data_IF_661354023755
#
_entry.id   IF_661354023755
#
_cell.length_a   1.000
_cell.length_b   1.000
_cell.length_c   1.000
_cell.angle_alpha   90.00
_cell.angle_beta   90.00
_cell.angle_gamma   90.00
#
_symmetry.space_group_name_H-M   'P 1'
#
loop_
_entity.id
_entity.type
_entity.pdbx_description
1 polymer ?
#
# COMPACT_ATOMS: atom_id res chain seq x y z
N UNK A 1 8.25 32.10 -8.84
CA UNK A 1 9.48 32.68 -7.91
C UNK A 1 10.29 30.95 -7.07
N UNK A 2 11.43 30.49 -7.43
CA UNK A 2 11.58 28.84 -6.99
C UNK A 2 12.26 29.13 -5.69
N UNK A 3 11.96 28.50 -4.20
CA UNK A 3 12.70 28.53 -3.09
C UNK A 3 13.56 27.09 -2.75
N UNK A 4 14.85 27.39 -3.60
CA UNK A 4 16.11 26.11 -3.45
C UNK A 4 16.28 25.95 -1.48
N UNK A 5 16.40 25.41 -0.68
CA UNK A 5 16.48 25.04 0.22
C UNK A 5 17.86 24.31 0.58
N UNK A 6 18.90 25.05 0.53
CA UNK A 6 20.27 24.68 0.64
C UNK A 6 20.34 24.08 2.25
N UNK A 7 20.78 22.96 2.15
CA UNK A 7 21.13 22.36 3.51
C UNK A 7 22.64 22.51 3.43
N UNK A 8 22.86 23.31 4.91
CA UNK A 8 24.07 24.32 5.36
C UNK A 8 24.44 23.21 6.48
N UNK A 9 26.05 22.90 6.14
CA UNK A 9 26.55 22.03 6.57
C UNK A 9 27.62 22.46 7.96
N UNK A 10 27.17 22.78 9.01
CA UNK A 10 28.03 24.11 9.91
C UNK A 10 29.24 23.32 10.03
N UNK A 11 30.30 23.99 10.02
CA UNK A 11 31.51 23.28 10.62
C UNK A 11 32.00 24.54 11.34
N UNK A 12 31.74 23.61 12.84
CA UNK A 12 32.48 24.49 13.71
C UNK A 12 33.81 23.85 14.18
N UNK A 13 34.52 25.11 14.21
CA UNK A 13 36.36 25.47 14.24
C UNK A 13 36.49 25.45 15.93
N UNK A 14 36.76 24.19 16.63
CA UNK A 14 37.53 24.82 17.66
C UNK A 14 38.60 23.16 18.01
N UNK A 15 39.46 23.79 17.90
CA UNK A 15 40.73 24.23 19.00
C UNK A 15 41.44 22.54 18.99
N UNK A 16 42.80 22.07 18.75
CA UNK A 16 43.66 21.74 19.41
C UNK A 16 43.83 21.63 21.13
N UNK A 17 44.29 20.36 21.93
CA UNK A 17 45.24 20.06 22.32
C UNK A 17 45.59 18.42 22.74
N UNK A 18 47.28 17.84 22.06
CA UNK A 18 46.82 16.51 21.73
C UNK A 18 47.37 15.87 23.33
N UNK A 19 47.53 14.59 23.03
CA UNK A 19 48.48 14.02 23.40
C UNK A 19 48.52 12.19 23.19
N UNK A 20 49.56 12.01 22.68
CA UNK A 20 49.97 10.48 22.08
C UNK A 20 49.33 9.43 22.09
N UNK A 21 48.43 8.48 21.99
CA UNK A 21 48.27 7.12 22.22
C UNK A 21 47.69 6.31 21.29
N UNK A 22 48.21 5.64 20.87
CA UNK A 22 48.29 4.47 19.51
C UNK A 22 46.97 4.03 18.64
N UNK A 23 46.88 4.22 17.85
CA UNK A 23 46.43 3.38 16.61
C UNK A 23 45.05 2.41 17.17
N UNK A 24 44.33 2.90 16.49
CA UNK A 24 42.87 2.03 15.97
C UNK A 24 42.10 2.68 14.93
N UNK A 25 42.47 2.69 13.43
CA UNK A 25 41.47 3.16 12.77
C UNK A 25 40.42 2.06 11.83
N UNK A 26 39.51 2.37 13.13
CA UNK A 26 37.97 2.18 12.85
C UNK A 26 37.70 3.08 11.84
N UNK A 27 37.90 2.54 10.36
CA UNK A 27 36.97 3.53 9.40
C UNK A 27 35.27 2.93 9.20
N UNK A 28 34.41 4.08 10.10
CA UNK A 28 33.26 4.24 9.85
C UNK A 28 33.05 4.08 8.67
N UNK A 29 32.41 3.28 7.67
CA UNK A 29 32.22 3.72 6.24
C UNK A 29 31.00 3.52 6.90
N UNK A 30 30.00 5.13 6.89
CA UNK A 30 28.98 5.65 6.70
C UNK A 30 28.10 4.69 5.70
N UNK A 31 27.45 3.78 5.89
CA UNK A 31 26.63 3.31 4.69
C UNK A 31 25.67 4.36 5.03
N UNK A 32 25.30 5.32 4.04
CA UNK A 32 23.68 5.86 3.85
C UNK A 32 22.75 4.53 3.34
N UNK A 33 22.39 3.90 4.31
CA UNK A 33 21.11 2.89 3.85
C UNK A 33 20.06 3.89 3.59
N UNK A 34 20.02 4.27 2.11
CA UNK A 34 18.89 4.54 1.39
C UNK A 34 17.58 3.58 1.93
N UNK A 35 16.77 3.20 2.66
CA UNK A 35 16.43 2.35 3.34
C UNK A 35 14.64 2.43 2.35
N UNK A 36 14.67 1.57 1.76
CA UNK A 36 13.61 1.29 0.84
C UNK A 36 12.46 1.89 1.51
N UNK A 37 11.94 2.46 1.30
CA UNK A 37 10.21 2.65 1.89
C UNK A 37 10.01 1.63 2.01
N UNK A 38 9.22 1.11 3.00
CA UNK A 38 8.23 0.27 3.74
C UNK A 38 7.39 0.49 2.75
N UNK A 39 6.47 -1.17 2.42
CA UNK A 39 5.27 -1.31 2.00
C UNK A 39 4.42 -0.33 2.71
N UNK A 40 3.31 0.53 2.24
CA UNK A 40 3.01 1.46 3.17
C UNK A 40 1.94 0.33 4.17
N UNK A 41 2.06 0.47 4.80
CA UNK A 41 0.99 -0.35 6.10
C UNK A 41 -0.54 0.20 5.68
N UNK A 42 -1.08 -0.52 5.71
CA UNK A 42 -2.72 -0.30 5.53
C UNK A 42 -3.00 -0.10 6.80
N UNK A 43 -3.07 1.22 7.36
CA UNK A 43 -3.25 1.93 8.64
C UNK A 43 -4.81 1.41 9.05
N UNK A 44 -4.85 0.93 9.99
CA UNK A 44 -6.42 0.88 10.51
C UNK A 44 -6.86 2.36 10.87
N UNK A 45 -8.52 2.40 10.64
CA UNK A 45 -8.94 3.65 10.91
C UNK A 45 -8.67 4.56 9.58
N UNK A 46 -8.44 4.14 8.58
CA UNK A 46 -8.06 4.94 7.96
C UNK A 46 -9.22 4.86 6.26
N UNK A 47 -9.31 5.65 6.47
CA UNK A 47 -10.55 5.89 5.23
C UNK A 47 -10.45 5.88 3.78
N UNK A 48 -10.92 4.08 3.14
CA UNK A 48 -10.92 3.87 2.06
C UNK A 48 -11.13 4.53 0.55
N UNK A 49 -12.65 5.07 1.00
CA UNK A 49 -13.47 5.71 -0.26
C UNK A 49 -14.70 5.85 0.81
N UNK A 50 -15.65 6.55 -0.56
CA UNK A 50 -17.12 6.13 -0.10
C UNK A 50 -17.87 5.45 -0.41
N UNK A 51 -18.91 4.70 0.11
CA UNK A 51 -20.24 3.54 -0.25
C UNK A 51 -20.68 4.34 -1.52
N UNK A 52 -20.73 5.43 -2.05
CA UNK A 52 -21.33 5.93 -2.99
C UNK A 52 -20.73 5.62 -4.39
N UNK A 53 -18.89 5.45 -4.06
CA UNK A 53 -18.59 4.83 -5.22
C UNK A 53 -18.57 3.45 -5.58
N UNK A 54 -18.63 2.33 -4.62
CA UNK A 54 -19.01 1.09 -4.70
C UNK A 54 -20.68 0.89 -5.24
N UNK A 55 -20.75 0.72 -6.27
CA UNK A 55 -21.90 0.18 -7.00
C UNK A 55 -22.80 -1.16 -6.14
N UNK A 56 -23.84 -1.47 -5.96
CA UNK A 56 -24.74 -2.21 -5.73
C UNK A 56 -24.54 -3.72 -6.68
N UNK A 57 -24.38 -4.87 -6.32
CA UNK A 57 -23.77 -5.68 -7.19
C UNK A 57 -22.49 -5.75 -8.08
N UNK A 58 -21.82 -4.81 -7.70
CA UNK A 58 -20.24 -4.31 -8.34
C UNK A 58 -18.87 -4.40 -7.16
N UNK A 59 -18.24 -3.41 -7.40
CA UNK A 59 -17.00 -3.19 -7.08
C UNK A 59 -16.48 -1.48 -7.18
N UNK A 60 -15.60 -1.29 -6.36
CA UNK A 60 -14.47 0.06 -7.10
C UNK A 60 -13.11 -0.39 -6.54
N UNK A 61 -12.04 0.23 -7.05
CA UNK A 61 -10.70 -0.23 -6.74
C UNK A 61 -9.65 0.99 -6.05
N UNK A 62 -9.57 1.00 -5.04
CA UNK A 62 -8.99 1.88 -4.15
C UNK A 62 -7.42 2.01 -4.31
N UNK A 63 -6.83 2.61 -5.22
CA UNK A 63 -5.26 2.14 -5.41
C UNK A 63 -4.46 2.85 -4.71
N UNK A 64 -5.05 3.58 -4.08
CA UNK A 64 -4.57 4.87 -2.55
C UNK A 64 -4.36 3.91 -1.77
N UNK A 65 -5.48 3.34 -0.87
CA UNK A 65 -5.53 2.12 0.13
C UNK A 65 -4.93 1.02 -0.30
N UNK A 66 -4.82 0.06 -1.97
CA UNK A 66 -4.66 -0.95 -2.18
C UNK A 66 -5.24 -1.73 -1.78
N UNK A 67 -6.25 -1.57 -2.03
CA UNK A 67 -7.38 -2.00 -1.54
C UNK A 67 -8.82 -2.45 -3.05
N UNK A 68 -9.10 -3.55 -2.87
CA UNK A 68 -10.85 -3.28 -3.66
C UNK A 68 -12.04 -3.64 -2.70
N UNK A 69 -12.95 -2.96 -3.19
CA UNK A 69 -14.37 -3.08 -2.32
C UNK A 69 -15.41 -3.41 -3.05
N UNK A 70 -15.78 -4.63 -2.79
CA UNK A 70 -17.30 -5.12 -3.55
C UNK A 70 -18.88 -4.82 -2.52
N UNK A 71 -19.34 -4.49 -3.26
CA UNK A 71 -20.87 -4.77 -2.33
C UNK A 71 -22.14 -5.49 -3.28
N UNK A 72 -21.71 -7.14 -2.68
CA UNK A 72 -22.21 -7.70 -3.46
C UNK A 72 -24.34 -7.92 -2.85
N UNK A 73 -24.48 -7.45 -1.92
CA UNK A 73 -25.86 -7.08 -1.91
C UNK A 73 -26.23 -5.70 -1.23
N UNK A 74 -26.81 -4.92 -1.58
CA UNK A 74 -27.33 -3.64 -0.62
C UNK A 74 -26.70 -3.57 0.59
N UNK A 75 -25.80 -2.54 1.19
CA UNK A 75 -24.90 -2.57 2.36
C UNK A 75 -24.47 -3.32 2.72
N UNK A 76 -24.22 -4.43 2.03
CA UNK A 76 -22.92 -5.54 2.36
C UNK A 76 -21.85 -5.59 1.69
N UNK A 77 -20.46 -4.95 2.39
CA UNK A 77 -19.48 -4.41 1.79
C UNK A 77 -18.17 -5.54 2.14
N UNK A 78 -17.78 -6.02 0.70
CA UNK A 78 -16.18 -7.22 1.08
C UNK A 78 -14.86 -5.82 0.97
N UNK A 79 -13.62 -6.55 1.22
CA UNK A 79 -12.81 -5.77 0.76
C UNK A 79 -11.81 -6.78 0.92
N UNK A 80 -10.78 -6.47 0.19
CA UNK A 80 -9.90 -7.28 -0.68
C UNK A 80 -8.50 -6.84 -0.66
N UNK A 81 -7.63 -7.42 -0.74
CA UNK A 81 -5.75 -6.85 -1.47
C UNK A 81 -6.51 -6.50 -2.67
N UNK A 82 -5.87 -4.91 -3.25
CA UNK A 82 -6.10 -4.65 -4.83
C UNK A 82 -4.67 -5.25 -5.33
N UNK A 83 -3.86 -6.15 -4.63
CA UNK A 83 -2.52 -7.13 -5.25
C UNK A 83 -2.94 -8.47 -5.22
N UNK A 84 -2.86 -8.46 -6.98
CA UNK A 84 -3.19 -9.70 -7.52
C UNK A 84 -1.91 -10.62 -7.08
N UNK A 85 -2.65 -12.26 -6.90
CA UNK A 85 -1.12 -12.70 -6.24
C UNK A 85 -0.22 -13.77 -7.09
N UNK A 86 -0.79 -12.89 -8.29
CA UNK A 86 -0.04 -14.00 -9.62
C UNK A 86 1.27 -13.34 -9.22
N UNK A 87 1.34 -12.28 -9.32
CA UNK A 87 2.06 -10.94 -9.51
C UNK A 87 2.70 -9.69 -8.94
N UNK A 88 1.84 -9.14 -8.13
CA UNK A 88 1.86 -7.93 -7.34
C UNK A 88 1.15 -6.44 -7.95
N UNK A 89 0.59 -7.01 -9.89
CA UNK A 89 0.32 -6.39 -10.45
C UNK A 89 -1.30 -5.32 -9.49
N UNK A 90 -1.72 -4.52 -9.11
CA UNK A 90 -2.79 -3.72 -8.58
C UNK A 90 -4.33 -4.55 -9.59
N UNK A 91 -5.24 -4.69 -9.23
CA UNK A 91 -6.37 -5.59 -10.01
C UNK A 91 -7.24 -3.88 -10.83
N UNK A 92 -7.97 -4.26 -11.53
CA UNK A 92 -8.06 -2.93 -12.38
C UNK A 92 -9.48 -2.35 -12.15
N UNK A 93 -10.61 -3.82 -12.49
CA UNK A 93 -11.56 -3.91 -12.41
C UNK A 93 -12.79 -4.86 -11.64
N UNK A 94 -13.82 -4.42 -11.30
CA UNK A 94 -14.81 -5.26 -10.79
C UNK A 94 -16.15 -4.78 -11.61
N UNK A 95 -16.89 -6.02 -12.39
CA UNK A 95 -17.82 -5.86 -12.89
C UNK A 95 -17.97 -7.70 -13.58
N UNK A 96 -19.09 -7.40 -13.62
CA UNK A 96 -20.07 -8.87 -13.43
C UNK A 96 -19.70 -9.82 -12.56
N UNK A 97 -19.46 -9.36 -11.46
CA UNK A 97 -19.40 -10.32 -10.22
C UNK A 97 -17.84 -11.06 -10.34
N UNK A 98 -16.95 -10.47 -10.48
CA UNK A 98 -15.61 -10.48 -10.74
C UNK A 98 -14.57 -9.71 -10.56
N UNK A 99 -13.21 -9.51 -10.08
CA UNK A 99 -12.42 -8.73 -9.42
C UNK A 99 -11.43 -9.37 -11.08
N UNK A 100 -11.00 -8.29 -11.64
CA UNK A 100 -9.94 -8.83 -12.42
C UNK A 100 -8.62 -7.81 -12.67
N UNK A 101 -7.69 -8.94 -12.50
CA UNK A 101 -6.49 -8.44 -13.06
C UNK A 101 -5.81 -8.20 -14.37
N UNK A 102 -5.95 -7.10 -15.22
CA UNK A 102 -5.39 -7.05 -16.69
C UNK A 102 -3.92 -7.34 -17.04
N UNK A 103 -3.11 -7.27 -15.56
CA UNK A 103 -1.72 -7.87 -16.46
C UNK A 103 -1.70 -9.22 -17.03
N UNK A 104 -2.27 -10.00 -16.53
CA UNK A 104 -1.83 -11.51 -16.77
C UNK A 104 -3.13 -12.08 -16.98
N UNK A 105 -4.27 -11.38 -16.68
CA UNK A 105 -5.71 -12.33 -16.99
C UNK A 105 -6.06 -12.64 -16.30
N UNK A 106 -5.41 -12.59 -14.47
CA UNK A 106 -6.60 -13.50 -13.42
C UNK A 106 -7.52 -13.28 -12.94
N UNK A 107 -8.67 -13.59 -12.90
CA UNK A 107 -9.80 -13.35 -12.05
C UNK A 107 -10.06 -13.77 -10.74
N UNK A 108 -10.70 -13.21 -9.97
CA UNK A 108 -11.03 -13.32 -8.67
C UNK A 108 -12.74 -13.38 -8.75
N UNK A 109 -13.09 -14.10 -7.49
CA UNK A 109 -15.05 -13.87 -7.39
C UNK A 109 -14.43 -12.48 -6.18
N UNK A 110 -15.97 -12.37 -6.59
CA UNK A 110 -15.90 -10.56 -5.98
C UNK A 110 -16.96 -10.79 -4.09
N UNK A 111 -17.26 -11.92 -4.20
CA UNK A 111 -17.92 -12.30 -3.19
C UNK A 111 -16.59 -13.21 -1.75
N UNK A 112 -15.87 -13.70 -2.51
CA UNK A 112 -14.95 -14.17 -1.51
C UNK A 112 -13.67 -14.59 -1.75
N UNK A 113 -13.13 -13.74 -3.11
CA UNK A 113 -11.97 -13.28 -3.34
C UNK A 113 -10.85 -14.45 -3.87
N UNK A 114 -11.28 -15.32 -4.13
CA UNK A 114 -10.82 -16.97 -4.11
C UNK A 114 -10.70 -16.45 -6.04
N UNK A 115 -9.50 -17.35 -6.88
CA UNK A 115 -9.65 -17.45 -7.97
C UNK A 115 -10.24 -17.81 -8.70
N UNK A 116 -11.12 -17.31 -9.83
CA UNK A 116 -11.71 -18.28 -10.84
C UNK A 116 -11.17 -18.33 -12.14
N UNK A 117 -10.05 -17.95 -12.87
CA UNK A 117 -9.33 -17.86 -13.61
C UNK A 117 -7.91 -17.27 -13.16
N UNK A 118 -6.93 -18.43 -13.74
CA UNK A 118 -5.04 -17.85 -13.63
C UNK A 118 -4.59 -17.27 -14.44
N UNK A 119 -4.18 -16.78 -14.11
CA UNK A 119 -2.75 -17.51 -13.55
C UNK A 119 -2.81 -17.44 -12.13
N UNK A 120 -3.10 -16.70 -11.72
CA UNK A 120 -3.26 -16.53 -9.91
C UNK A 120 -3.75 -17.88 -9.43
N UNK A 121 -3.11 -18.69 -8.15
CA UNK A 121 -4.00 -20.23 -7.95
C UNK A 121 -4.09 -19.34 -6.54
N UNK A 122 -3.59 -18.52 -5.80
CA UNK A 122 -4.32 -17.90 -4.11
C UNK A 122 -5.30 -17.13 -4.43
N UNK A 123 -6.18 -16.81 -2.97
CA UNK A 123 -7.07 -16.48 -3.24
C UNK A 123 -6.73 -14.60 -3.13
N UNK A 124 -6.98 -13.42 -3.31
CA UNK A 124 -6.53 -12.04 -2.35
C UNK A 124 -7.25 -12.33 -1.06
N UNK A 125 -6.02 -11.52 -0.94
CA UNK A 125 -6.17 -11.01 1.19
C UNK A 125 -7.29 -10.59 1.41
N UNK A 126 -8.27 -10.73 2.41
CA UNK A 126 -9.66 -9.73 2.81
C UNK A 126 -9.54 -9.12 3.45
N UNK A 127 -9.67 -8.52 4.28
CA UNK A 127 -10.07 -7.05 5.02
C UNK A 127 -11.36 -7.18 5.56
N UNK A 128 -11.55 -6.82 6.91
CA UNK A 128 -12.39 -5.90 7.31
C UNK A 128 -12.17 -4.37 7.13
N UNK A 129 -13.93 -3.52 7.13
CA UNK A 129 -14.32 -2.41 6.86
C UNK A 129 -15.29 -2.49 7.81
N UNK A 130 -15.48 -1.07 8.00
CA UNK A 130 -16.61 -0.51 9.02
C UNK A 130 -17.31 0.72 8.06
N UNK A 131 -18.38 0.92 8.17
CA UNK A 131 -19.28 1.96 7.40
C UNK A 131 -19.31 3.03 8.54
N UNK A 132 -18.97 3.76 8.25
CA UNK A 132 -19.35 5.23 8.91
C UNK A 132 -19.86 6.63 8.25
N UNK A 133 -21.40 6.54 8.38
CA UNK A 133 -22.11 7.14 7.46
C UNK A 133 -21.80 7.07 6.31
N UNK A 134 -20.97 7.70 5.32
CA UNK A 134 -20.86 7.58 3.72
C UNK A 134 -19.54 6.51 3.76
N UNK A 135 -18.41 6.87 4.85
CA UNK A 135 -17.02 6.68 4.47
C UNK A 135 -17.03 5.00 4.79
N UNK A 136 -15.83 4.60 4.40
CA UNK A 136 -15.76 3.26 4.26
C UNK A 136 -14.40 3.03 4.69
N UNK A 137 -14.42 2.45 6.30
CA UNK A 137 -13.18 2.60 7.12
C UNK A 137 -12.50 1.62 7.42
N UNK A 138 -11.60 1.44 7.14
CA UNK A 138 -10.62 -0.01 7.15
C UNK A 138 -10.42 -0.31 8.68
N UNK A 139 -10.55 -1.46 9.15
CA UNK A 139 -10.35 -1.79 10.52
C UNK A 139 -9.28 -2.54 11.38
#
# INVERSE_FOLDING_TARGET
MAGKKTCGCGMSRRRLFGTAGAAATVTAAGACQTEAPAPQEVRRGHVVGQTTDVPDGGGAVFSHSKLVVTQPEEGEYKAFSAQCTHGGCTVQEVEDEVIRCLCHGSEFDYVTGEPLVGPAQEPLDPFTVTIDGTDIILD
#
